data_IF_118439576270
#
_entry.id   IF_118439576270
#
_cell.length_a   1.000
_cell.length_b   1.000
_cell.length_c   1.000
_cell.angle_alpha   90.00
_cell.angle_beta   90.00
_cell.angle_gamma   90.00
#
_symmetry.space_group_name_H-M   'P 1'
#
loop_
_entity.id
_entity.type
_entity.pdbx_description
1 polymer ?
#
# COMPACT_ATOMS: atom_id res chain seq x y z
N UNK A 1 -5.99 -28.59 -18.63
CA UNK A 1 -7.22 -27.99 -17.83
C UNK A 1 -6.71 -27.22 -16.97
N UNK A 2 -7.01 -25.95 -16.75
CA UNK A 2 -6.57 -25.14 -15.40
C UNK A 2 -7.65 -25.85 -14.13
N UNK A 3 -6.97 -25.42 -12.74
CA UNK A 3 -7.23 -25.92 -11.54
C UNK A 3 -8.46 -25.36 -11.09
N UNK A 4 -9.21 -25.90 -10.65
CA UNK A 4 -11.23 -26.03 -10.17
C UNK A 4 -10.80 -24.58 -8.77
N UNK A 5 -9.69 -24.86 -8.20
CA UNK A 5 -9.61 -23.71 -7.21
C UNK A 5 -9.29 -22.41 -7.45
N UNK A 6 -10.54 -21.76 -7.43
CA UNK A 6 -10.42 -20.41 -7.75
C UNK A 6 -9.12 -19.27 -7.16
N UNK A 7 -8.54 -19.59 -5.77
CA UNK A 7 -7.93 -18.99 -5.16
C UNK A 7 -6.66 -19.20 -6.07
N UNK A 8 -5.90 -20.10 -7.01
CA UNK A 8 -4.74 -20.95 -7.68
C UNK A 8 -5.04 -20.15 -8.79
N UNK A 9 -6.63 -20.04 -9.39
CA UNK A 9 -6.72 -19.61 -10.93
C UNK A 9 -6.09 -17.85 -10.43
N UNK A 10 -7.05 -17.05 -9.24
CA UNK A 10 -6.58 -15.67 -8.85
C UNK A 10 -4.70 -15.53 -9.40
N UNK A 11 -4.11 -16.09 -8.10
CA UNK A 11 -2.21 -16.14 -8.10
C UNK A 11 -2.14 -16.45 -9.33
N UNK A 12 -2.13 -17.14 -9.81
CA UNK A 12 -1.95 -17.36 -11.46
C UNK A 12 -2.16 -16.20 -12.28
N UNK A 13 -3.06 -16.01 -12.28
CA UNK A 13 -4.09 -14.43 -13.65
C UNK A 13 -2.73 -13.36 -12.94
N UNK A 14 -2.85 -12.84 -11.87
CA UNK A 14 -2.06 -11.65 -10.54
C UNK A 14 -0.51 -11.95 -11.23
N UNK A 15 -0.17 -13.61 -11.44
CA UNK A 15 1.41 -13.59 -11.76
C UNK A 15 1.60 -13.74 -12.82
N UNK A 16 0.61 -13.66 -13.77
CA UNK A 16 1.00 -13.74 -15.74
C UNK A 16 0.95 -12.48 -15.50
N UNK A 17 0.01 -11.64 -14.98
CA UNK A 17 0.17 -9.99 -15.25
C UNK A 17 1.27 -9.20 -14.78
N UNK A 18 1.87 -9.52 -14.08
CA UNK A 18 2.99 -9.47 -13.40
C UNK A 18 4.66 -9.43 -14.14
N UNK A 19 4.35 -10.78 -14.87
CA UNK A 19 5.59 -11.16 -15.56
C UNK A 19 5.94 -10.18 -16.81
N UNK A 20 4.45 -9.69 -17.55
CA UNK A 20 4.28 -8.87 -18.57
C UNK A 20 5.11 -9.47 -19.86
N UNK A 21 5.42 -10.73 -20.25
CA UNK A 21 5.94 -11.36 -21.45
C UNK A 21 4.69 -11.31 -22.28
N UNK A 22 5.44 -12.01 -23.92
CA UNK A 22 4.72 -11.78 -24.50
C UNK A 22 3.71 -13.39 -24.64
N UNK A 23 4.44 -14.64 -24.16
CA UNK A 23 3.76 -16.08 -23.36
C UNK A 23 3.00 -16.08 -22.37
N UNK A 24 2.83 -15.22 -21.54
CA UNK A 24 2.28 -14.91 -20.54
C UNK A 24 0.63 -14.15 -20.75
N UNK A 25 0.91 -13.14 -21.94
CA UNK A 25 -0.51 -12.43 -22.43
C UNK A 25 -0.93 -13.34 -23.43
N UNK A 26 -0.29 -14.38 -24.07
CA UNK A 26 -1.12 -15.04 -24.82
C UNK A 26 -2.20 -15.99 -24.33
N UNK A 27 -1.18 -16.75 -22.40
CA UNK A 27 -1.93 -17.57 -21.38
C UNK A 27 -3.18 -16.68 -20.74
N UNK A 28 -3.04 -15.30 -20.37
CA UNK A 28 -3.79 -14.45 -20.24
C UNK A 28 -5.04 -14.72 -21.10
N UNK A 29 -4.96 -14.21 -22.46
CA UNK A 29 -6.23 -14.35 -23.32
C UNK A 29 -6.79 -15.39 -23.36
N UNK A 30 -6.47 -17.06 -22.69
CA UNK A 30 -6.92 -18.11 -23.06
C UNK A 30 -7.43 -18.35 -21.38
N UNK A 31 -7.27 -17.75 -20.97
CA UNK A 31 -7.92 -17.64 -19.23
C UNK A 31 -9.32 -17.03 -19.43
N UNK A 32 -10.17 -18.32 -19.08
CA UNK A 32 -11.62 -17.93 -18.77
C UNK A 32 -12.11 -18.08 -17.26
N UNK A 33 -12.11 -16.81 -17.18
CA UNK A 33 -12.45 -16.90 -15.25
C UNK A 33 -14.05 -16.27 -15.21
N UNK A 34 -14.75 -16.77 -14.43
CA UNK A 34 -16.43 -15.89 -14.15
C UNK A 34 -15.95 -14.62 -13.69
N UNK A 35 -17.00 -14.06 -13.43
CA UNK A 35 -16.73 -12.32 -13.54
C UNK A 35 -16.74 -11.98 -11.80
N UNK A 36 -17.15 -13.18 -11.04
CA UNK A 36 -16.74 -12.94 -9.87
C UNK A 36 -15.09 -13.23 -9.20
N UNK A 37 -14.29 -14.15 -9.88
CA UNK A 37 -12.96 -14.56 -10.06
C UNK A 37 -12.25 -13.46 -10.58
N UNK A 38 -12.86 -13.22 -11.82
CA UNK A 38 -12.24 -12.08 -12.90
C UNK A 38 -11.95 -10.67 -11.80
N UNK A 39 -12.88 -10.16 -11.17
CA UNK A 39 -13.03 -8.92 -10.64
C UNK A 39 -12.03 -9.06 -8.90
N UNK A 40 -11.95 -10.19 -8.92
CA UNK A 40 -11.43 -10.23 -7.19
C UNK A 40 -9.54 -10.81 -8.06
N UNK A 41 -9.10 -11.09 -9.25
CA UNK A 41 -7.77 -11.14 -9.95
C UNK A 41 -7.49 -10.07 -9.67
N UNK A 42 -8.28 -8.85 -10.22
CA UNK A 42 -8.01 -7.57 -10.57
C UNK A 42 -7.91 -6.76 -9.49
N UNK A 43 -8.89 -7.30 -8.50
CA UNK A 43 -8.16 -6.16 -7.09
C UNK A 43 -7.27 -6.31 -6.25
N UNK A 44 -6.59 -5.86 -6.96
CA UNK A 44 -4.95 -5.56 -6.75
C UNK A 44 -4.74 -4.04 -6.15
N UNK A 45 -4.04 -3.69 -5.19
CA UNK A 45 -3.59 -2.81 -4.65
C UNK A 45 -2.70 -1.88 -5.75
N UNK A 46 -2.96 -0.89 -6.20
CA UNK A 46 -1.43 -0.33 -6.95
C UNK A 46 -0.86 0.17 -6.22
N UNK A 47 0.48 -0.01 -6.94
CA UNK A 47 1.79 0.48 -6.29
C UNK A 47 1.91 1.46 -6.00
N UNK A 48 1.92 2.20 -4.63
CA UNK A 48 1.35 3.29 -4.25
C UNK A 48 3.75 4.25 -4.47
N UNK A 49 3.15 5.36 -4.65
CA UNK A 49 4.85 6.24 -4.35
C UNK A 49 5.10 6.58 -3.57
N UNK A 50 4.19 6.25 -2.75
CA UNK A 50 4.59 6.20 -1.07
C UNK A 50 5.68 5.09 -0.46
N UNK A 51 6.55 6.21 0.45
CA UNK A 51 7.86 5.10 0.58
C UNK A 51 8.22 5.95 1.93
N UNK A 52 8.71 5.24 2.71
CA UNK A 52 8.87 5.38 4.48
C UNK A 52 10.50 6.12 4.12
N UNK A 53 11.28 6.22 4.92
CA UNK A 53 12.50 6.80 4.89
C UNK A 53 13.82 5.73 4.83
N UNK A 54 13.28 4.14 4.24
CA UNK A 54 14.54 3.12 4.05
C UNK A 54 13.62 2.87 2.83
N UNK A 55 12.70 3.52 2.06
CA UNK A 55 12.35 3.15 0.68
C UNK A 55 11.29 2.23 0.75
N UNK A 56 10.77 1.52 1.78
CA UNK A 56 10.13 0.49 1.70
C UNK A 56 8.50 1.51 1.47
N UNK A 57 7.76 0.56 0.89
CA UNK A 57 5.80 0.72 0.52
C UNK A 57 5.46 0.59 1.11
N UNK A 58 4.40 2.14 1.71
CA UNK A 58 3.52 2.02 2.73
C UNK A 58 1.90 2.24 1.92
N UNK A 59 1.33 1.51 2.88
CA UNK A 59 -0.37 0.77 2.27
C UNK A 59 -1.08 1.64 3.30
N UNK A 60 -1.96 2.01 2.79
CA UNK A 60 -3.30 2.41 3.92
C UNK A 60 -3.38 1.51 5.12
N UNK A 61 -3.47 1.81 6.01
CA UNK A 61 -3.70 1.21 6.92
C UNK A 61 -2.63 0.54 8.03
N UNK A 62 -1.16 1.01 7.88
CA UNK A 62 0.40 0.52 8.20
C UNK A 62 0.00 1.31 9.49
N UNK A 63 0.89 0.82 10.15
CA UNK A 63 1.51 1.75 11.03
C UNK A 63 3.13 1.96 10.86
N UNK A 64 3.36 3.39 11.35
CA UNK A 64 4.64 3.47 10.81
C UNK A 64 4.81 4.19 12.44
N UNK A 65 6.31 4.54 12.30
CA UNK A 65 6.79 5.25 13.41
C UNK A 65 7.77 6.30 13.43
N UNK A 66 7.98 7.25 14.02
CA UNK A 66 8.30 8.79 13.72
C UNK A 66 9.88 8.87 14.01
N UNK A 67 10.76 9.12 12.99
CA UNK A 67 12.37 9.28 12.89
C UNK A 67 13.22 10.03 13.93
N UNK A 68 12.09 11.26 13.54
CA UNK A 68 12.29 12.53 14.57
C UNK A 68 11.82 13.08 15.23
N UNK A 69 12.03 13.97 16.06
CA UNK A 69 10.95 14.79 16.63
C UNK A 69 10.18 15.92 15.77
N UNK A 70 8.65 16.25 15.81
CA UNK A 70 8.74 16.54 14.56
C UNK A 70 7.73 17.34 15.33
N UNK A 71 7.70 19.29 15.44
CA UNK A 71 6.56 19.89 15.78
C UNK A 71 5.34 20.06 15.44
N UNK A 72 4.08 19.76 16.08
CA UNK A 72 2.72 19.70 15.43
C UNK A 72 2.10 20.99 15.13
N UNK A 73 2.23 21.44 13.93
CA UNK A 73 1.23 22.77 13.51
C UNK A 73 0.27 22.74 13.89
N UNK A 74 -0.49 23.60 14.81
CA UNK A 74 -2.04 23.78 15.03
C UNK A 74 -1.84 22.98 16.08
N UNK A 75 -1.16 21.67 16.71
CA UNK A 75 -1.41 20.99 18.08
C UNK A 75 -0.53 21.77 19.02
N UNK A 76 0.07 22.20 19.39
CA UNK A 76 0.70 23.13 20.29
C UNK A 76 1.63 22.13 21.00
N UNK A 77 1.74 20.31 20.34
CA UNK A 77 2.63 19.35 21.06
C UNK A 77 4.03 19.32 19.87
N UNK A 78 4.54 18.85 20.57
CA UNK A 78 6.01 17.74 19.66
C UNK A 78 5.37 16.49 19.55
N UNK A 79 5.43 15.70 18.56
CA UNK A 79 5.19 14.24 18.23
C UNK A 79 7.16 13.98 18.22
N UNK A 80 7.02 13.52 19.73
CA UNK A 80 8.70 12.80 19.60
C UNK A 80 8.90 11.43 18.65
N UNK A 81 10.45 11.38 18.50
CA UNK A 81 10.36 10.12 18.13
C UNK A 81 10.33 9.16 18.84
N UNK A 82 10.31 8.04 18.12
CA UNK A 82 9.78 6.81 18.39
C UNK A 82 8.35 6.70 18.94
N UNK A 83 7.49 8.07 18.59
CA UNK A 83 5.98 7.93 18.38
C UNK A 83 5.34 7.00 17.14
N UNK A 84 4.63 5.90 17.84
CA UNK A 84 4.04 5.21 16.79
C UNK A 84 2.52 5.86 16.40
N UNK A 85 2.54 5.84 15.17
CA UNK A 85 1.31 6.22 14.41
C UNK A 85 0.78 5.49 13.70
N UNK A 86 -0.46 4.83 14.03
CA UNK A 86 -1.57 3.93 13.76
C UNK A 86 -2.47 3.84 12.23
N UNK A 87 -2.75 3.05 11.78
CA UNK A 87 -3.89 3.30 10.71
C UNK A 87 -3.64 4.64 10.13
N UNK A 88 -2.55 4.72 9.25
CA UNK A 88 -1.97 5.77 8.30
C UNK A 88 -3.20 5.54 7.14
N UNK A 89 -3.44 7.03 6.84
CA UNK A 89 -3.88 7.06 5.32
C UNK A 89 -2.94 7.95 4.22
N UNK A 90 -3.01 7.14 3.05
CA UNK A 90 -2.01 7.45 2.30
C UNK A 90 -2.82 9.26 1.24
N UNK A 91 -1.81 10.08 0.99
CA UNK A 91 -2.23 11.38 0.46
C UNK A 91 -2.08 11.34 -1.26
N UNK A 92 -3.73 10.58 -2.11
CA UNK A 92 -3.24 10.36 -3.41
C UNK A 92 -3.04 11.33 -4.23
N UNK A 93 -3.23 12.78 -3.68
CA UNK A 93 -2.64 13.76 -4.54
C UNK A 93 -0.60 14.35 -4.27
N UNK A 94 0.08 13.44 -3.40
CA UNK A 94 1.10 13.67 -3.03
C UNK A 94 1.93 12.72 -2.26
N UNK A 95 2.81 11.73 -3.14
CA UNK A 95 3.64 10.35 -2.46
C UNK A 95 4.33 11.02 -1.67
N UNK A 96 5.07 11.89 -1.14
CA UNK A 96 5.78 12.12 -0.30
C UNK A 96 4.75 12.82 1.50
N UNK A 97 3.48 13.01 1.09
CA UNK A 97 2.84 13.40 2.39
C UNK A 97 1.76 11.70 2.94
N UNK A 98 1.83 11.69 3.85
CA UNK A 98 0.86 10.87 4.53
C UNK A 98 -0.01 11.28 5.89
N UNK A 99 -1.23 10.75 6.38
CA UNK A 99 -2.07 10.91 7.49
C UNK A 99 -1.97 10.08 8.11
N UNK A 100 -1.69 10.45 9.75
CA UNK A 100 -2.07 9.65 10.67
C UNK A 100 -2.54 10.50 12.00
N UNK A 101 -3.05 9.85 12.65
CA UNK A 101 -3.50 9.92 14.41
C UNK A 101 -2.54 10.51 15.46
N UNK A 102 -1.85 11.52 16.09
CA UNK A 102 -1.35 11.33 16.88
C UNK A 102 -1.94 12.25 18.36
N UNK A 103 -1.86 11.46 19.11
CA UNK A 103 -2.55 12.22 20.79
C UNK A 103 -4.58 12.60 20.25
N UNK A 104 -5.01 12.03 19.35
CA UNK A 104 -6.34 12.09 19.13
C UNK A 104 -6.27 13.51 17.67
N UNK A 105 -5.29 13.91 17.46
CA UNK A 105 -5.13 14.71 16.67
C UNK A 105 -4.91 14.17 15.06
N UNK A 106 -4.84 14.81 13.74
CA UNK A 106 -5.17 14.04 12.72
C UNK A 106 -4.16 15.22 12.62
N UNK A 107 -2.93 14.34 11.44
CA UNK A 107 -2.09 15.46 11.31
C UNK A 107 -1.48 14.74 9.86
N UNK A 108 -0.82 15.62 9.28
CA UNK A 108 0.01 15.49 8.37
C UNK A 108 1.62 15.13 8.03
N UNK A 109 2.22 13.92 8.04
CA UNK A 109 3.45 13.69 8.08
C UNK A 109 4.17 13.65 6.63
N UNK A 110 5.34 13.84 6.67
CA UNK A 110 6.57 13.36 5.34
C UNK A 110 6.37 12.48 5.46
N UNK A 111 6.94 11.48 4.55
CA UNK A 111 7.12 10.19 4.55
C UNK A 111 8.41 9.59 4.09
N UNK A 112 9.43 10.85 4.39
CA UNK A 112 11.03 11.04 4.87
C UNK A 112 11.35 10.84 6.43
N UNK A 113 10.12 10.98 7.15
CA UNK A 113 10.72 11.16 8.70
C UNK A 113 9.69 10.48 9.25
N UNK A 114 9.33 8.91 8.69
CA UNK A 114 8.52 7.62 9.41
C UNK A 114 9.31 6.58 8.98
N UNK A 115 9.02 5.78 9.58
CA UNK A 115 9.49 4.50 9.15
C UNK A 115 8.39 3.35 9.40
N UNK A 116 8.26 2.42 8.48
CA UNK A 116 7.01 0.83 9.02
C UNK A 116 7.72 0.58 9.70
N UNK A 117 6.71 0.03 11.05
CA UNK A 117 6.99 -0.90 11.71
C UNK A 117 6.87 -2.69 11.31
#
# INVERSE_FOLDING_TARGET
MWSEDAALQVYAARTLKRLDTDWARDLLEQLYLDDETQSWADNVAAPTDHKDSNGVPLASGDTVVLIKDLPVKGGGFTAKRGTAVHRISLVADNPAHIEGRVEGQRIVILTEFVKKR
#
